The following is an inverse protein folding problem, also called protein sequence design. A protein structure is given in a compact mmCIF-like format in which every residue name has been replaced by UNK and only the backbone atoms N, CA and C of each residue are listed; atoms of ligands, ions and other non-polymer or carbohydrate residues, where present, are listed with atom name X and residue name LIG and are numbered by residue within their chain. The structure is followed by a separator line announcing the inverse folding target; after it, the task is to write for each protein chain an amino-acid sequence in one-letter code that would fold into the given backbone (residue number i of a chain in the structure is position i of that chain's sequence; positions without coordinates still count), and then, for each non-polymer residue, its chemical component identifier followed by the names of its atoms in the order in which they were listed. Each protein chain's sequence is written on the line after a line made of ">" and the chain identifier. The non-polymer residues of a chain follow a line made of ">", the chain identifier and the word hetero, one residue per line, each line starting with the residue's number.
data_IF_708577932734
#
_entry.id   IF_708577932734
#
_cell.length_a   1.000
_cell.length_b   1.000
_cell.length_c   1.000
_cell.angle_alpha   90.00
_cell.angle_beta   90.00
_cell.angle_gamma   90.00
#
_symmetry.space_group_name_H-M   'P 1'
#
loop_
_entity.id
_entity.type
_entity.pdbx_description
1 polymer ?
#
# COMPACT_ATOMS: atom_id res chain seq x y z
N UNK A 1 -12.72 -9.22 -8.24
CA UNK A 1 -12.99 -9.94 -6.85
C UNK A 1 -13.84 -10.89 -7.18
N UNK A 2 -13.60 -11.94 -6.48
CA UNK A 2 -14.49 -13.16 -6.56
C UNK A 2 -16.00 -12.78 -6.04
N UNK A 3 -16.78 -13.22 -6.58
CA UNK A 3 -18.67 -12.64 -6.28
C UNK A 3 -18.61 -14.05 -5.43
N UNK A 4 -18.38 -13.95 -3.83
CA UNK A 4 -19.38 -15.37 -3.21
C UNK A 4 -20.88 -15.00 -3.53
N UNK A 5 -21.17 -15.80 -4.10
CA UNK A 5 -23.17 -16.24 -4.10
C UNK A 5 -23.76 -16.72 -2.63
N UNK A 6 -22.85 -17.26 -1.61
CA UNK A 6 -22.93 -17.15 -0.43
C UNK A 6 -21.96 -16.87 0.68
N UNK A 7 -21.99 -16.26 1.79
CA UNK A 7 -21.61 -15.73 2.47
C UNK A 7 -21.34 -16.35 3.90
N UNK A 8 -20.85 -17.14 4.64
CA UNK A 8 -20.66 -17.02 6.15
C UNK A 8 -20.74 -15.86 7.20
N UNK A 9 -20.55 -15.15 6.33
CA UNK A 9 -19.90 -13.65 7.39
C UNK A 9 -20.71 -13.05 7.64
N UNK A 10 -20.33 -12.68 9.29
CA UNK A 10 -21.85 -12.05 10.34
C UNK A 10 -20.45 -11.01 10.57
N UNK A 11 -21.22 -9.93 10.56
CA UNK A 11 -20.59 -8.30 11.00
C UNK A 11 -20.28 -8.52 12.55
N UNK A 12 -19.64 -7.84 13.19
CA UNK A 12 -20.16 -7.58 14.76
C UNK A 12 -21.21 -6.53 14.75
N UNK A 13 -22.29 -6.53 15.73
CA UNK A 13 -22.93 -5.15 15.60
C UNK A 13 -22.21 -3.81 15.64
N UNK A 14 -21.06 -3.46 16.60
CA UNK A 14 -20.70 -2.07 15.78
C UNK A 14 -20.06 -1.84 14.19
N UNK A 15 -20.03 -3.13 13.49
CA UNK A 15 -19.38 -2.89 12.27
C UNK A 15 -21.03 -3.49 11.60
N UNK A 16 -21.53 -3.04 11.60
CA UNK A 16 -22.76 -4.31 11.19
C UNK A 16 -23.24 -3.34 9.61
N UNK A 17 -22.76 -2.34 9.19
CA UNK A 17 -22.90 -1.62 7.67
C UNK A 17 -21.77 -1.50 7.42
N UNK A 18 -21.92 -0.90 6.01
CA UNK A 18 -20.60 -0.90 5.36
C UNK A 18 -19.62 0.67 5.53
N UNK A 19 -20.70 2.00 6.20
CA UNK A 19 -19.88 3.21 6.80
C UNK A 19 -19.13 2.60 7.54
N UNK A 20 -19.74 2.10 8.80
CA UNK A 20 -19.10 2.21 9.97
C UNK A 20 -17.75 1.35 9.68
N UNK A 21 -17.32 0.02 8.71
CA UNK A 21 -16.34 -0.84 8.79
C UNK A 21 -15.86 0.04 7.78
N UNK A 22 -15.96 1.27 6.81
CA UNK A 22 -14.81 2.09 6.30
C UNK A 22 -14.19 2.82 7.43
N UNK A 23 -15.10 3.69 7.89
CA UNK A 23 -14.77 4.52 9.13
C UNK A 23 -13.90 4.54 9.91
N UNK A 24 -14.07 3.00 10.49
CA UNK A 24 -13.42 2.37 11.50
C UNK A 24 -11.92 1.79 11.06
N UNK A 25 -11.95 0.85 10.03
CA UNK A 25 -10.98 0.90 9.12
C UNK A 25 -10.05 2.07 9.00
N UNK A 26 -10.11 3.48 8.49
CA UNK A 26 -9.52 4.51 8.66
C UNK A 26 -9.51 5.62 9.74
N UNK A 27 -10.09 5.56 10.15
CA UNK A 27 -9.88 6.20 11.82
C UNK A 27 -9.02 5.15 12.91
N UNK A 28 -9.40 4.19 12.71
CA UNK A 28 -8.72 3.03 14.51
C UNK A 28 -7.58 2.24 14.37
N UNK A 29 -7.48 1.76 13.19
CA UNK A 29 -6.83 1.19 12.46
C UNK A 29 -5.41 1.50 12.44
N UNK A 30 -4.57 1.16 13.29
CA UNK A 30 -3.06 1.56 13.31
C UNK A 30 -2.38 0.52 13.73
N UNK A 31 -1.19 0.58 12.56
CA UNK A 31 -0.16 -0.40 11.83
C UNK A 31 0.79 -0.24 11.97
N UNK A 32 2.05 -0.61 13.37
CA UNK A 32 3.77 -0.33 13.61
C UNK A 32 4.09 0.61 12.00
N UNK A 33 4.87 1.08 12.13
CA UNK A 33 5.61 1.74 11.23
C UNK A 33 7.20 0.52 10.67
N UNK A 34 6.76 0.56 9.04
CA UNK A 34 7.15 -0.67 8.64
C UNK A 34 8.54 0.50 8.14
N UNK A 35 9.88 -0.30 8.14
CA UNK A 35 11.47 0.25 7.99
C UNK A 35 11.04 0.39 6.24
N UNK A 36 11.49 1.57 5.53
CA UNK A 36 11.43 1.31 4.07
C UNK A 36 12.66 1.77 3.98
N UNK A 37 13.24 1.30 2.67
CA UNK A 37 14.22 1.54 2.11
C UNK A 37 13.80 1.96 0.73
N UNK A 38 14.82 3.80 0.71
CA UNK A 38 13.73 4.52 -0.40
C UNK A 38 14.55 4.80 -1.96
N UNK A 39 14.01 3.58 -2.59
CA UNK A 39 15.20 4.35 -4.12
C UNK A 39 14.11 5.28 -5.22
N UNK A 40 14.60 5.94 -5.54
CA UNK A 40 14.07 6.84 -6.74
C UNK A 40 14.28 6.32 -7.81
N UNK A 41 13.37 5.93 -9.25
CA UNK A 41 13.40 5.27 -10.44
C UNK A 41 13.04 6.49 -11.17
N UNK A 42 14.04 6.77 -11.79
CA UNK A 42 13.79 8.31 -12.54
C UNK A 42 12.90 7.29 -14.51
N UNK A 43 12.38 8.42 -14.66
CA UNK A 43 11.53 7.55 -15.42
C UNK A 43 11.85 8.50 -17.44
N UNK A 44 11.14 7.84 -18.34
CA UNK A 44 11.86 8.09 -19.57
C UNK A 44 11.40 9.08 -20.06
N UNK A 45 10.24 9.93 -19.31
CA UNK A 45 9.95 11.14 -19.53
C UNK A 45 10.26 12.11 -19.06
N UNK A 46 11.55 11.86 -18.26
CA UNK A 46 12.07 12.77 -17.06
C UNK A 46 11.79 13.17 -15.93
N UNK A 47 10.75 12.60 -15.76
CA UNK A 47 9.74 12.79 -14.39
C UNK A 47 10.64 11.47 -13.32
N UNK A 48 9.96 11.12 -12.19
CA UNK A 48 9.74 9.95 -11.19
C UNK A 48 9.23 9.34 -10.69
N UNK A 49 9.28 7.99 -10.08
CA UNK A 49 8.56 7.61 -8.87
C UNK A 49 9.10 7.28 -7.96
N UNK A 50 8.86 7.26 -6.92
CA UNK A 50 9.62 6.78 -5.57
C UNK A 50 9.26 5.08 -5.07
N UNK A 51 9.98 4.01 -4.88
CA UNK A 51 9.93 2.89 -4.62
C UNK A 51 10.45 2.76 -3.13
N UNK A 52 9.62 2.30 -2.43
CA UNK A 52 9.80 1.98 -1.07
C UNK A 52 9.88 0.54 -0.23
N UNK A 53 10.97 -0.15 -0.69
CA UNK A 53 11.50 -1.38 -0.06
C UNK A 53 11.20 -1.51 1.42
N UNK A 54 10.71 -2.79 1.88
CA UNK A 54 10.23 -3.74 3.07
C UNK A 54 11.05 -5.29 2.46
N UNK A 55 11.99 -5.44 3.28
CA UNK A 55 12.86 -6.77 3.13
C UNK A 55 12.14 -7.71 4.14
N UNK A 56 11.50 -9.03 3.89
CA UNK A 56 11.40 -10.42 5.19
C UNK A 56 12.78 -10.53 5.46
N UNK A 57 14.27 -9.89 5.55
CA UNK A 57 15.00 -10.07 6.07
C UNK A 57 16.55 -8.98 5.59
N UNK A 58 17.57 -9.75 6.11
CA UNK A 58 18.37 -8.48 5.98
C UNK A 58 19.35 -8.85 4.14
N UNK A 59 19.00 -9.90 3.57
CA UNK A 59 18.96 -9.71 2.60
C UNK A 59 17.54 -10.45 0.99
N UNK A 60 17.61 -9.80 0.73
CA UNK A 60 16.40 -9.91 -0.85
C UNK A 60 16.21 -11.52 -1.28
N UNK A 61 14.93 -11.74 -1.11
CA UNK A 61 14.54 -13.21 -1.03
C UNK A 61 14.49 -13.12 -2.82
N UNK A 62 14.08 -14.35 -3.49
CA UNK A 62 13.19 -15.04 -4.59
C UNK A 62 11.90 -14.77 -4.87
N UNK A 63 11.36 -13.82 -3.92
CA UNK A 63 9.83 -13.42 -3.93
C UNK A 63 9.52 -12.17 -3.38
N UNK A 64 8.80 -11.41 -4.59
CA UNK A 64 8.85 -9.70 -4.35
C UNK A 64 7.17 -9.83 -4.70
N UNK A 65 6.32 -8.59 -3.77
CA UNK A 65 5.25 -8.11 -3.74
C UNK A 65 5.05 -7.07 -4.07
N UNK A 66 4.53 -6.03 -5.15
CA UNK A 66 4.19 -5.16 -5.63
C UNK A 66 2.89 -4.62 -4.69
N UNK A 67 3.26 -3.64 -4.12
CA UNK A 67 1.44 -3.00 -3.55
C UNK A 67 1.55 -1.33 -3.65
N UNK A 68 0.91 -1.53 -4.67
CA UNK A 68 -0.46 -0.22 -5.01
C UNK A 68 -1.36 0.64 -4.43
N UNK A 69 -0.65 1.89 -3.75
CA UNK A 69 -1.83 2.33 -3.03
C UNK A 69 -3.16 2.68 -4.05
N UNK A 70 -3.89 3.63 -3.18
CA UNK A 70 -5.36 3.94 -3.75
C UNK A 70 -5.47 5.46 -3.90
N UNK A 71 -6.19 6.31 -4.13
CA UNK A 71 -6.36 7.45 -4.66
C UNK A 71 -5.34 8.55 -3.27
N UNK A 72 -4.32 9.22 -3.32
CA UNK A 72 -4.15 9.97 -2.87
C UNK A 72 -3.45 9.95 -1.56
N UNK A 73 -3.04 8.34 -1.90
CA UNK A 73 -2.50 7.34 -0.96
C UNK A 73 -0.75 7.61 -1.47
N UNK A 74 -0.09 6.36 -0.31
CA UNK A 74 1.58 7.12 -0.18
C UNK A 74 1.54 4.94 0.65
N UNK A 75 2.67 4.95 0.65
CA UNK A 75 3.47 3.44 1.50
C UNK A 75 3.00 4.03 2.77
N UNK A 76 3.38 5.18 3.27
CA UNK A 76 2.92 5.26 5.18
C UNK A 76 1.51 4.62 5.31
N UNK A 77 0.54 5.11 4.03
CA UNK A 77 -0.85 4.65 4.57
C UNK A 77 -1.22 3.32 5.50
N UNK A 78 -1.95 2.76 6.40
CA UNK A 78 -2.22 1.92 7.62
C UNK A 78 -2.74 0.86 6.60
N UNK A 79 -2.91 0.63 5.17
CA UNK A 79 -3.32 -0.48 4.81
C UNK A 79 -2.28 -0.92 3.54
N UNK A 80 -1.34 0.21 3.26
CA UNK A 80 -0.23 -0.31 2.68
C UNK A 80 0.88 -1.01 3.87
N UNK A 81 0.99 -0.15 4.84
CA UNK A 81 2.49 -1.04 6.09
C UNK A 81 1.51 -2.23 6.21
N UNK A 82 -0.17 -2.47 6.33
CA UNK A 82 -0.56 -3.47 6.77
C UNK A 82 -0.49 -4.89 5.90
N UNK A 83 -0.15 -4.69 4.60
CA UNK A 83 0.16 -5.88 3.52
C UNK A 83 1.89 -5.76 3.31
N UNK A 84 2.55 -5.03 3.65
CA UNK A 84 3.93 -5.32 3.69
C UNK A 84 4.33 -5.99 4.31
N UNK A 85 4.03 -5.75 5.70
CA UNK A 85 4.20 -6.51 7.00
C UNK A 85 3.52 -7.41 6.85
N UNK A 86 2.44 -7.77 6.66
CA UNK A 86 2.02 -9.21 6.44
C UNK A 86 2.84 -10.06 5.19
N UNK A 87 3.11 -9.70 4.14
CA UNK A 87 3.87 -9.48 3.48
C UNK A 87 5.61 -10.30 3.75
N UNK A 88 5.80 -9.55 4.62
CA UNK A 88 7.18 -9.81 5.33
C UNK A 88 7.32 -11.41 6.13
N UNK A 89 6.39 -11.05 6.95
CA UNK A 89 5.97 -12.20 7.79
C UNK A 89 5.82 -13.02 7.07
N UNK A 90 5.66 -13.29 5.67
CA UNK A 90 4.80 -14.43 5.19
C UNK A 90 6.62 -14.75 4.48
N UNK A 91 7.36 -14.64 4.37
CA UNK A 91 8.79 -14.31 3.91
C UNK A 91 8.60 -13.85 2.15
N UNK A 92 8.24 -12.96 2.07
CA UNK A 92 8.22 -12.19 0.84
C UNK A 92 9.00 -10.78 1.07
N UNK A 93 9.65 -10.23 0.26
CA UNK A 93 9.90 -8.98 0.01
C UNK A 93 8.99 -8.41 -0.25
N UNK A 94 8.54 -6.61 0.21
CA UNK A 94 7.62 -6.16 -0.55
C UNK A 94 7.81 -4.71 -1.05
N UNK A 95 7.40 -4.35 -2.04
CA UNK A 95 7.84 -2.67 -2.60
C UNK A 95 6.43 -2.74 -2.95
N UNK A 96 6.31 -0.88 -1.85
CA UNK A 96 5.42 -0.33 -2.26
C UNK A 96 5.98 0.99 -2.99
N UNK A 97 5.27 1.28 -4.45
CA UNK A 97 5.61 2.41 -5.37
C UNK A 97 4.74 3.45 -4.77
N UNK A 98 5.20 4.61 -4.72
CA UNK A 98 4.11 5.82 -4.79
C UNK A 98 4.02 6.31 -6.06
N UNK A 99 2.90 6.46 -6.00
CA UNK A 99 2.80 7.12 -7.98
C UNK A 99 3.22 8.17 -7.57
N UNK A 100 3.21 9.25 -9.14
CA UNK A 100 3.76 10.43 -8.88
C UNK A 100 3.15 11.19 -8.25
N UNK A 101 4.12 12.36 -8.22
CA UNK A 101 3.16 13.61 -6.48
C UNK A 101 2.73 12.99 -5.66
N UNK A 102 2.81 11.57 -5.29
CA UNK A 102 2.39 10.82 -3.94
C UNK A 102 3.18 10.26 -3.01
N UNK A 103 4.72 10.79 -3.41
CA UNK A 103 6.16 10.07 -2.31
C UNK A 103 6.77 11.09 -1.62
N UNK A 104 5.98 12.29 -1.30
CA UNK A 104 6.19 13.41 -0.16
C UNK A 104 7.19 14.51 -1.03
N UNK A 105 7.37 14.66 -2.80
CA UNK A 105 7.90 15.58 -3.37
C UNK A 105 6.82 15.49 -4.48
N UNK A 106 6.58 16.88 -4.89
CA UNK A 106 6.06 16.80 -5.74
C UNK A 106 6.92 16.38 -7.33
N UNK A 107 6.06 16.34 -8.10
CA UNK A 107 6.54 15.47 -9.46
C UNK A 107 7.36 16.91 -10.12
N UNK A 108 7.54 16.28 -11.45
CA UNK A 108 8.53 17.23 -11.82
C UNK A 108 7.67 18.21 -12.89
N UNK A 109 6.62 16.88 -13.84
CA UNK A 109 5.36 17.51 -14.84
C UNK A 109 4.11 17.63 -14.57
N UNK A 110 3.32 18.47 -15.00
CA UNK A 110 2.02 18.24 -14.39
C UNK A 110 1.19 17.58 -15.14
N UNK A 111 1.44 16.14 -15.06
CA UNK A 111 1.23 14.55 -15.08
C UNK A 111 1.20 13.85 -13.61
N UNK A 112 -0.13 13.89 -13.52
CA UNK A 112 -0.63 12.91 -12.76
C UNK A 112 -1.01 11.41 -12.39
N UNK A 113 -0.78 10.55 -11.95
CA UNK A 113 -1.15 9.34 -11.76
C UNK A 113 -2.51 8.86 -12.35
N UNK A 114 -3.45 7.77 -13.26
CA UNK A 114 -4.53 7.61 -13.33
C UNK A 114 -5.27 7.22 -12.36
N UNK A 115 -6.47 7.67 -12.10
CA UNK A 115 -7.20 6.84 -10.86
C UNK A 115 -8.03 5.71 -11.37
N UNK A 116 -8.21 5.25 -12.33
CA UNK A 116 -8.88 4.19 -13.20
C UNK A 116 -10.07 4.72 -14.04
#
# INVERSE_FOLDING_TARGET
>A
MPLLSTSAYRPTALLANGHLQTIAASTLRRVPEVRYQRERLELSDGDFVDLDWSLAGTQPVDKLVIISHGLEGDSSRPYVRGMARALNQAGFDALAWNYRGCGGETNRLLRAYHLG
#
